data_IF_951484323305
#
_entry.id   IF_951484323305
#
_cell.length_a   1.000
_cell.length_b   1.000
_cell.length_c   1.000
_cell.angle_alpha   90.00
_cell.angle_beta   90.00
_cell.angle_gamma   90.00
#
_symmetry.space_group_name_H-M   'P 1'
#
loop_
_entity.id
_entity.type
_entity.pdbx_description
1 polymer ?
#
# COMPACT_ATOMS: atom_id res chain seq x y z
N UNK A 1 -10.63 -4.22 -0.50
CA UNK A 1 -9.38 -4.45 -0.16
C UNK A 1 -8.71 -2.94 -0.45
N UNK A 2 -7.04 -2.51 0.03
CA UNK A 2 -6.87 -1.41 0.15
C UNK A 2 -5.90 -1.18 -1.01
N UNK A 3 -5.67 0.04 -1.47
CA UNK A 3 -4.87 0.58 -2.05
C UNK A 3 -4.03 1.71 -1.38
N UNK A 4 -2.68 2.16 -1.29
CA UNK A 4 -2.20 2.76 -0.54
C UNK A 4 -1.09 3.20 -1.49
N UNK A 5 -1.28 4.56 -1.37
CA UNK A 5 0.03 5.37 -2.18
C UNK A 5 0.98 5.84 -1.00
N UNK A 6 2.19 5.34 -1.45
CA UNK A 6 3.40 6.08 -0.30
C UNK A 6 4.03 7.14 -1.20
N UNK A 7 4.96 8.09 -0.29
CA UNK A 7 5.45 9.53 -1.04
C UNK A 7 6.17 9.25 -1.55
N UNK A 8 7.23 8.04 -1.76
CA UNK A 8 8.00 7.82 -2.92
C UNK A 8 7.63 7.28 -4.52
N UNK A 9 6.16 7.16 -4.65
CA UNK A 9 5.35 6.98 -5.46
C UNK A 9 5.15 5.50 -5.61
N UNK A 10 5.78 4.61 -4.54
CA UNK A 10 4.79 3.80 -4.66
C UNK A 10 3.79 3.28 -4.26
N UNK A 11 2.90 2.32 -5.09
CA UNK A 11 1.72 2.13 -5.19
C UNK A 11 1.35 0.81 -4.28
N UNK A 12 1.06 0.43 -3.20
CA UNK A 12 1.09 -0.64 -2.31
C UNK A 12 -0.47 -1.42 -2.67
N UNK A 13 -0.73 -2.49 -2.56
CA UNK A 13 -2.30 -3.26 -2.41
C UNK A 13 -2.26 -4.20 -1.94
N UNK A 14 -2.96 -4.66 -0.81
CA UNK A 14 -3.39 -5.43 -0.13
C UNK A 14 -4.23 -5.31 1.17
N UNK A 15 -4.82 -6.36 2.13
CA UNK A 15 -5.85 -6.20 3.23
C UNK A 15 -5.09 -5.83 4.24
N UNK A 16 -6.19 -4.66 4.41
CA UNK A 16 -5.59 -3.81 6.06
C UNK A 16 -5.95 -4.41 7.12
N UNK A 17 -4.89 -4.88 7.98
CA UNK A 17 -5.38 -5.53 9.49
C UNK A 17 -5.38 -4.74 10.27
N UNK A 18 -5.04 -3.97 10.57
CA UNK A 18 -4.54 -3.10 11.63
C UNK A 18 -4.18 -1.46 11.45
N UNK A 19 -4.98 -0.32 12.00
CA UNK A 19 -4.53 0.94 11.58
C UNK A 19 -4.18 1.50 13.09
N UNK A 20 -3.37 2.72 13.86
CA UNK A 20 -3.16 3.31 14.55
C UNK A 20 -3.67 4.55 14.17
N UNK A 21 -3.79 5.30 15.71
CA UNK A 21 -3.71 7.00 15.54
C UNK A 21 -3.03 8.07 14.71
N UNK A 22 -2.10 7.36 14.52
CA UNK A 22 -1.06 7.97 13.63
C UNK A 22 -1.12 7.70 12.18
N UNK A 23 -1.98 6.78 11.94
CA UNK A 23 -2.16 6.32 10.49
C UNK A 23 -1.05 5.04 10.28
N UNK A 24 -0.41 4.66 11.33
CA UNK A 24 0.69 3.47 10.94
C UNK A 24 -0.40 2.45 9.97
N UNK A 25 -0.27 1.41 9.29
CA UNK A 25 -1.02 0.37 8.77
C UNK A 25 -0.16 -0.75 8.33
N UNK A 26 -0.69 -1.79 8.78
CA UNK A 26 -0.16 -2.98 8.94
C UNK A 26 -1.19 -3.71 7.51
N UNK A 27 -0.68 -4.20 6.63
CA UNK A 27 -1.02 -4.58 5.19
C UNK A 27 -0.83 -6.05 5.48
N UNK A 28 -1.58 -6.83 4.86
CA UNK A 28 -1.47 -8.35 4.31
C UNK A 28 -1.64 -8.79 3.39
N UNK A 29 -1.05 -10.15 2.88
CA UNK A 29 -0.72 -10.37 1.55
C UNK A 29 -0.89 -8.82 0.76
N UNK A 30 0.21 -8.09 0.60
CA UNK A 30 0.63 -7.35 -0.13
C UNK A 30 1.10 -7.24 -1.29
N UNK A 31 0.98 -6.55 -1.99
CA UNK A 31 1.54 -6.45 -3.36
C UNK A 31 1.93 -4.94 -4.08
N UNK A 32 3.11 -4.83 -4.23
CA UNK A 32 3.75 -3.56 -5.07
C UNK A 32 3.36 -3.79 -6.20
N UNK A 33 2.01 -2.58 -7.13
CA UNK A 33 2.09 -2.30 -7.90
C UNK A 33 2.88 -1.26 -8.80
N UNK A 34 3.76 -1.32 -9.66
CA UNK A 34 4.53 -0.79 -10.92
C UNK A 34 3.54 -0.44 -11.60
N UNK A 35 2.91 1.01 -12.30
CA UNK A 35 2.60 1.23 -13.23
C UNK A 35 3.64 2.12 -14.55
N UNK A 36 3.42 1.48 -15.56
CA UNK A 36 4.42 2.22 -17.17
C UNK A 36 2.74 1.97 -17.81
N UNK A 37 2.52 3.59 -17.89
CA UNK A 37 1.93 3.89 -18.78
C UNK A 37 0.52 3.34 -18.51
N UNK A 38 0.14 2.65 -19.78
CA UNK A 38 -1.41 1.65 -19.43
C UNK A 38 -1.10 0.26 -19.13
N UNK A 39 -0.04 -0.25 -18.95
CA UNK A 39 0.64 -1.31 -17.91
C UNK A 39 0.95 -1.52 -16.51
N UNK A 40 1.00 -2.64 -16.17
CA UNK A 40 1.26 -2.55 -14.51
C UNK A 40 1.99 -4.24 -14.66
N UNK A 41 3.03 -3.80 -13.40
CA UNK A 41 3.36 -4.84 -13.03
C UNK A 41 3.49 -4.99 -11.57
N UNK A 42 3.29 -6.12 -10.96
CA UNK A 42 2.34 -6.68 -9.40
C UNK A 42 4.18 -7.65 -8.92
N UNK A 43 4.41 -6.64 -7.71
CA UNK A 43 5.53 -7.93 -7.06
C UNK A 43 5.10 -7.88 -5.67
N UNK A 44 5.51 -9.31 -4.98
CA UNK A 44 4.27 -9.93 -4.44
C UNK A 44 5.57 -9.06 -2.90
N UNK A 45 5.28 -8.86 -1.85
CA UNK A 45 5.64 -8.73 -0.79
C UNK A 45 5.25 -9.12 0.96
N UNK A 46 3.70 -9.69 0.67
CA UNK A 46 3.77 -10.60 1.89
C UNK A 46 3.01 -9.00 2.64
N UNK A 47 3.50 -9.58 4.23
CA UNK A 47 3.58 -8.56 5.34
C UNK A 47 4.50 -7.43 5.20
N UNK A 48 3.51 -6.23 5.55
CA UNK A 48 4.08 -4.46 5.14
C UNK A 48 3.71 -3.97 6.50
N UNK A 49 4.59 -3.38 7.01
CA UNK A 49 3.95 -2.08 7.99
C UNK A 49 4.63 -0.71 7.36
N UNK A 50 3.94 -0.38 7.14
CA UNK A 50 3.71 1.31 6.87
C UNK A 50 3.59 1.94 7.95
N UNK A 51 4.91 3.13 8.05
CA UNK A 51 4.69 4.23 8.87
C UNK A 51 3.78 5.21 8.37
N UNK A 52 2.91 5.95 9.34
CA UNK A 52 2.02 6.53 9.12
C UNK A 52 2.24 8.06 8.29
N UNK A 53 3.58 8.51 8.16
CA UNK A 53 4.06 9.43 7.72
C UNK A 53 3.99 9.05 6.52
N UNK A 54 4.74 8.24 5.86
CA UNK A 54 4.70 8.30 4.60
C UNK A 54 3.66 7.72 3.48
N UNK A 55 2.27 7.92 3.87
CA UNK A 55 0.99 7.59 3.38
C UNK A 55 0.62 8.78 2.98
N UNK A 56 0.11 8.90 1.46
CA UNK A 56 -0.28 10.35 0.94
C UNK A 56 -1.68 10.21 1.06
N UNK A 57 -2.07 8.71 0.49
CA UNK A 57 -3.60 8.57 0.54
C UNK A 57 -3.80 6.94 0.64
N UNK A 58 -4.97 6.82 1.12
CA UNK A 58 -5.61 5.40 0.87
C UNK A 58 -6.86 5.24 0.40
N UNK A 59 -7.78 4.21 -0.66
CA UNK A 59 -8.96 3.79 -1.05
C UNK A 59 -8.98 2.49 -1.45
N UNK A 60 -10.25 2.17 -1.46
CA UNK A 60 -11.00 0.81 -0.77
C UNK A 60 -10.88 0.36 -2.11
N UNK A 61 -10.03 -0.67 -2.88
CA UNK A 61 -10.90 -1.38 -3.87
C UNK A 61 -11.15 -2.80 -3.74
#
# INVERSE_FOLDING_TARGET
>A
KLMVLLRDGRTLIGYLRSVDQFANLVLHRTIERIHVGKEYGDIPRGVFIVRGENVVLLGEI
#
